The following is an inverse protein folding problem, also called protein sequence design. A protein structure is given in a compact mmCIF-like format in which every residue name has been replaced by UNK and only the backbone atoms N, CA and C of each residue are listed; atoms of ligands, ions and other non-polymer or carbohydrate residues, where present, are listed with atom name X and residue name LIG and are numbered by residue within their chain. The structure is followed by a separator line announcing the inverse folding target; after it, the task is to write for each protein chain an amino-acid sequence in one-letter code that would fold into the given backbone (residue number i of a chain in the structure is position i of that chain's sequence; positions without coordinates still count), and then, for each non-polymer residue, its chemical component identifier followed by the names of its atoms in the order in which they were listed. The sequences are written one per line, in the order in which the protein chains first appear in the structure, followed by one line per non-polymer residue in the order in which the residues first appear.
data_IF_081248191497
#
_entry.id   IF_081248191497
#
_cell.length_a   1.000
_cell.length_b   1.000
_cell.length_c   1.000
_cell.angle_alpha   90.00
_cell.angle_beta   90.00
_cell.angle_gamma   90.00
#
_symmetry.space_group_name_H-M   'P 1'
#
loop_
_entity.id
_entity.type
_entity.pdbx_description
1 polymer ?
#
# COMPACT_ATOMS: atom_id res chain seq x y z
N UNK A 1 -11.04 8.07 11.46
CA UNK A 1 -9.84 7.45 12.22
C UNK A 1 -9.61 8.17 13.71
N UNK A 2 -9.64 9.55 13.37
CA UNK A 2 -9.34 10.54 13.87
C UNK A 2 -10.12 10.50 15.94
N UNK A 3 -11.74 9.68 15.88
CA UNK A 3 -12.41 9.22 16.99
C UNK A 3 -11.53 8.42 17.43
N UNK A 4 -11.28 7.12 16.21
CA UNK A 4 -10.16 5.62 17.23
C UNK A 4 -9.12 6.47 18.25
N UNK A 5 -7.98 7.71 17.27
CA UNK A 5 -7.03 7.54 18.36
C UNK A 5 -7.78 8.47 19.40
N UNK A 6 -7.90 9.94 18.98
CA UNK A 6 -7.97 11.12 19.75
C UNK A 6 -9.52 10.83 21.44
N UNK A 7 -10.67 10.48 20.59
CA UNK A 7 -11.72 9.91 21.31
C UNK A 7 -11.84 8.70 22.17
N UNK A 8 -11.48 7.60 21.36
CA UNK A 8 -11.01 6.34 21.89
C UNK A 8 -9.49 5.80 22.87
N UNK A 9 -8.94 6.71 22.59
CA UNK A 9 -7.49 6.49 23.01
C UNK A 9 -6.47 5.68 22.53
N UNK A 10 -6.81 5.02 21.45
CA UNK A 10 -6.25 3.75 20.76
C UNK A 10 -5.23 4.53 19.42
N UNK A 11 -3.99 4.81 20.17
CA UNK A 11 -2.74 5.66 19.58
C UNK A 11 -2.28 4.50 18.38
N UNK A 12 -2.20 3.50 18.93
CA UNK A 12 -1.51 2.41 18.14
C UNK A 12 -2.48 2.15 16.60
N UNK A 13 -3.60 2.28 16.29
CA UNK A 13 -3.97 2.01 14.91
C UNK A 13 -3.73 3.13 14.16
N UNK A 14 -3.00 2.67 12.90
CA UNK A 14 -2.70 3.32 11.96
C UNK A 14 -3.34 3.54 10.61
N UNK A 15 -3.03 3.95 9.85
CA UNK A 15 -3.79 4.25 8.38
C UNK A 15 -3.05 3.74 7.20
N UNK A 16 -3.88 2.60 6.63
CA UNK A 16 -3.12 1.94 5.63
C UNK A 16 -4.20 2.60 4.28
N UNK A 17 -3.23 3.13 3.25
CA UNK A 17 -3.85 3.64 2.00
C UNK A 17 -3.04 2.59 0.76
N UNK A 18 -4.74 1.98 0.13
CA UNK A 18 -4.79 1.07 -0.78
C UNK A 18 -4.59 1.83 -2.34
N UNK A 19 -4.22 0.93 -3.13
CA UNK A 19 -4.60 0.76 -4.59
C UNK A 19 -3.46 2.21 -4.97
N UNK A 20 -2.76 2.77 -4.38
CA UNK A 20 -1.71 3.98 -5.19
C UNK A 20 -1.20 4.07 -6.36
N UNK A 21 -1.79 4.25 -6.96
CA UNK A 21 -0.74 4.09 -9.00
C UNK A 21 0.42 4.97 -9.07
N UNK A 22 0.41 6.20 -8.51
CA UNK A 22 1.23 6.89 -8.70
C UNK A 22 1.92 7.84 -7.67
N UNK A 23 2.97 8.51 -7.51
CA UNK A 23 3.24 9.38 -6.92
C UNK A 23 2.64 10.52 -6.72
N UNK A 24 1.80 11.09 -7.55
CA UNK A 24 1.09 12.28 -7.45
C UNK A 24 -0.33 11.92 -6.53
N UNK A 25 -0.41 10.59 -6.91
CA UNK A 25 -2.34 10.09 -6.02
C UNK A 25 -1.36 10.08 -4.42
N UNK A 26 -0.40 9.82 -4.56
CA UNK A 26 0.29 9.16 -2.98
C UNK A 26 -0.09 10.60 -2.30
N UNK A 27 1.09 11.63 -3.16
CA UNK A 27 1.02 13.34 -2.58
C UNK A 27 -0.49 13.73 -1.87
N UNK A 28 -1.15 13.24 -3.00
CA UNK A 28 -2.50 13.96 -2.87
C UNK A 28 -3.42 13.71 -2.15
N UNK A 29 -3.37 11.99 -1.57
CA UNK A 29 -4.22 11.59 -0.28
C UNK A 29 -3.37 12.02 0.93
N UNK A 30 -2.23 12.28 0.47
CA UNK A 30 -1.47 13.00 2.48
C UNK A 30 -1.99 14.25 2.55
N UNK A 31 -1.95 14.97 1.26
CA UNK A 31 -3.08 16.23 1.25
C UNK A 31 -4.15 16.16 2.09
N UNK A 32 -5.08 15.42 1.51
CA UNK A 32 -6.41 15.19 1.63
C UNK A 32 -6.67 14.88 3.44
N UNK A 33 -5.94 13.87 3.30
CA UNK A 33 -5.69 13.10 5.33
C UNK A 33 -5.54 14.16 6.25
N UNK A 34 -4.47 15.07 5.93
CA UNK A 34 -3.78 16.59 6.84
C UNK A 34 -5.20 17.60 6.64
N UNK A 35 -5.52 17.78 5.54
CA UNK A 35 -6.54 18.48 5.97
C UNK A 35 -7.89 18.11 6.27
N UNK A 36 -7.85 16.61 6.86
CA UNK A 36 -9.30 16.11 8.04
C UNK A 36 -8.46 16.07 9.13
N UNK A 37 -7.14 16.71 9.73
CA UNK A 37 -6.86 16.15 11.12
C UNK A 37 -5.40 14.78 11.14
N UNK A 38 -5.50 14.20 9.78
CA UNK A 38 -4.90 12.97 10.00
C UNK A 38 -3.46 13.45 9.39
N UNK A 39 -2.36 13.69 9.59
CA UNK A 39 -1.37 14.19 9.34
C UNK A 39 -0.02 13.19 10.32
N UNK A 40 1.02 12.83 9.21
CA UNK A 40 2.18 11.82 9.57
C UNK A 40 2.76 12.54 10.67
N UNK A 41 2.46 11.49 12.26
CA UNK A 41 3.48 12.34 12.99
C UNK A 41 2.61 12.75 13.57
N UNK A 42 1.94 13.49 13.77
CA UNK A 42 0.83 14.47 14.55
C UNK A 42 0.07 12.98 15.33
N UNK A 43 -0.17 13.64 16.75
CA UNK A 43 0.15 12.21 17.59
C UNK A 43 0.54 10.52 17.36
N UNK A 44 1.97 10.78 16.78
CA UNK A 44 2.36 9.51 16.61
C UNK A 44 1.34 8.40 15.69
N UNK A 45 0.75 9.35 14.38
CA UNK A 45 0.39 8.82 13.31
C UNK A 45 1.07 8.03 12.65
N UNK A 46 0.85 6.72 12.32
CA UNK A 46 1.61 6.55 10.69
C UNK A 46 0.33 6.40 9.89
N UNK A 47 1.16 6.80 8.58
CA UNK A 47 0.11 6.51 7.23
C UNK A 47 1.14 5.47 6.34
N UNK A 48 0.56 4.13 6.22
CA UNK A 48 1.37 2.98 5.51
C UNK A 48 0.67 3.15 4.04
N UNK A 49 1.69 2.56 3.16
CA UNK A 49 0.72 2.29 2.01
C UNK A 49 0.69 0.96 1.89
N UNK A 50 -0.30 0.18 1.48
CA UNK A 50 -0.23 -0.84 0.68
C UNK A 50 0.46 -0.86 -0.34
N UNK A 51 1.90 -1.72 -0.78
CA UNK A 51 2.31 -1.85 -2.06
C UNK A 51 2.18 -3.19 -3.05
N UNK A 52 1.02 -3.16 -3.77
CA UNK A 52 -0.16 -3.97 -4.06
C UNK A 52 -0.14 -3.92 -5.85
N UNK A 53 0.57 -2.45 -6.46
CA UNK A 53 0.85 -2.40 -7.74
C UNK A 53 2.25 -2.82 -8.30
N UNK A 54 2.67 -2.97 -9.44
CA UNK A 54 3.58 -3.46 -10.01
C UNK A 54 4.78 -1.85 -9.53
N UNK A 55 3.94 -0.90 -9.62
CA UNK A 55 4.56 0.52 -9.68
C UNK A 55 4.74 0.63 -8.38
N UNK A 56 4.50 0.35 -7.02
CA UNK A 56 5.00 0.33 -6.52
C UNK A 56 6.24 -0.30 -5.85
N UNK A 57 6.34 -1.19 -6.46
CA UNK A 57 7.99 -2.31 -5.57
C UNK A 57 8.62 -1.71 -6.71
N UNK A 58 8.79 -1.13 -8.28
CA UNK A 58 9.96 -0.21 -9.20
C UNK A 58 10.11 1.23 -8.98
N UNK A 59 9.03 1.58 -7.65
CA UNK A 59 9.49 3.01 -7.17
C UNK A 59 9.17 3.15 -5.66
N UNK A 60 9.94 1.71 -5.03
CA UNK A 60 9.52 1.44 -3.56
C UNK A 60 10.26 2.72 -2.59
N UNK A 61 11.28 3.46 -3.36
CA UNK A 61 11.90 4.29 -2.18
C UNK A 61 11.53 5.58 -2.47
N UNK A 62 10.62 5.95 -3.35
CA UNK A 62 10.64 7.01 -4.10
C UNK A 62 8.85 6.95 -3.01
N UNK A 63 8.41 6.36 -3.05
CA UNK A 63 7.11 5.72 -2.38
C UNK A 63 6.93 6.37 -1.08
N UNK A 64 8.35 5.66 -0.16
CA UNK A 64 9.28 5.57 1.11
C UNK A 64 9.09 7.04 1.40
N UNK A 65 9.31 7.69 0.50
CA UNK A 65 9.46 9.21 0.94
C UNK A 65 7.92 9.89 1.40
N UNK A 66 7.28 9.42 0.90
CA UNK A 66 5.55 9.46 1.01
C UNK A 66 5.04 9.07 2.36
N UNK A 67 5.01 7.79 2.01
CA UNK A 67 4.23 7.13 3.80
C UNK A 67 5.48 6.13 4.86
N UNK A 68 4.88 6.27 5.75
CA UNK A 68 5.85 5.92 7.00
C UNK A 68 6.38 4.54 6.55
N UNK A 69 5.81 2.95 5.48
CA UNK A 69 6.23 1.82 5.12
C UNK A 69 4.88 1.67 4.29
N UNK A 70 5.72 0.12 4.09
CA UNK A 70 4.76 -0.48 3.39
C UNK A 70 4.13 -1.69 3.67
N UNK A 71 3.22 -2.32 3.71
CA UNK A 71 2.57 -3.66 3.72
C UNK A 71 2.00 -4.34 2.40
N UNK A 72 2.84 -4.99 2.41
CA UNK A 72 2.44 -6.19 1.07
C UNK A 72 1.23 -6.53 0.42
N UNK A 73 0.17 -6.17 -0.19
CA UNK A 73 -1.03 -6.97 -0.33
C UNK A 73 -0.28 -7.77 -1.83
N UNK A 74 0.22 -9.01 -1.53
CA UNK A 74 0.70 -10.14 -2.33
C UNK A 74 -0.38 -10.52 -3.54
N UNK A 75 -1.65 -10.63 -3.21
CA UNK A 75 -2.71 -11.05 -3.92
C UNK A 75 -2.66 -9.79 -5.05
N UNK A 76 -3.28 -8.84 -4.87
CA UNK A 76 -3.50 -7.83 -6.43
C UNK A 76 -2.01 -8.00 -6.83
N UNK A 77 -0.43 -7.69 -6.37
CA UNK A 77 0.54 -7.57 -6.27
C UNK A 77 0.83 -8.94 -7.75
N UNK A 78 0.13 -9.90 -7.75
CA UNK A 78 0.37 -11.46 -8.17
C UNK A 78 -0.43 -11.38 -9.19
N UNK A 79 -1.59 -10.77 -9.26
CA UNK A 79 -2.72 -10.12 -9.93
C UNK A 79 -2.09 -9.71 -11.13
N UNK A 80 -1.87 -8.02 -10.94
CA UNK A 80 -1.70 -6.98 -11.87
C UNK A 80 0.18 -7.86 -12.34
N UNK A 81 0.95 -8.50 -11.80
CA UNK A 81 2.30 -8.77 -12.32
C UNK A 81 2.25 -9.76 -13.41
N UNK A 82 1.24 -10.73 -12.99
CA UNK A 82 0.92 -11.79 -14.13
C UNK A 82 -0.18 -11.83 -14.89
N UNK A 83 -0.69 -10.53 -15.17
CA UNK A 83 -1.87 -10.29 -16.13
C UNK A 83 -3.32 -11.00 -15.79
N UNK A 84 -3.80 -11.22 -14.65
CA UNK A 84 -4.85 -12.08 -14.45
C UNK A 84 -5.24 -11.90 -13.81
N UNK A 85 -6.99 -12.61 -13.28
CA UNK A 85 -7.63 -12.41 -12.54
C UNK A 85 -7.95 -13.57 -11.91
N UNK A 86 -7.32 -13.45 -10.52
CA UNK A 86 -7.42 -14.90 -9.83
C UNK A 86 -8.98 -15.90 -9.62
N UNK A 87 -10.49 -14.90 -9.92
CA UNK A 87 -11.68 -15.59 -9.80
C UNK A 87 -11.93 -15.90 -11.45
N UNK A 88 -11.22 -15.43 -12.23
CA UNK A 88 -11.37 -16.08 -13.48
C UNK A 88 -11.58 -17.88 -13.60
N UNK A 89 -11.76 -18.60 -13.82
CA UNK A 89 -11.72 -20.27 -13.65
C UNK A 89 -10.85 -20.29 -15.16
N UNK A 90 -10.84 -19.75 -15.89
CA UNK A 90 -10.14 -19.93 -17.01
C UNK A 90 -8.39 -19.94 -16.49
N UNK A 91 -8.07 -18.89 -16.08
CA UNK A 91 -6.92 -18.61 -15.25
C UNK A 91 -6.16 -18.52 -14.33
N UNK A 92 -7.09 -18.70 -13.12
CA UNK A 92 -6.96 -19.20 -12.04
C UNK A 92 -5.50 -19.90 -11.63
N UNK A 93 -5.45 -21.10 -11.95
CA UNK A 93 -4.52 -21.97 -12.30
C UNK A 93 -2.97 -21.33 -12.18
N UNK A 94 -3.58 -20.22 -13.10
CA UNK A 94 -1.72 -19.58 -13.63
C UNK A 94 -1.45 -18.58 -11.95
N UNK A 95 -2.09 -18.43 -11.46
CA UNK A 95 -1.74 -17.39 -9.48
C UNK A 95 -0.99 -18.24 -9.26
N UNK A 96 0.41 -17.87 -8.74
CA UNK A 96 1.28 -18.23 -8.17
C UNK A 96 2.20 -16.71 -7.43
N UNK A 97 1.75 -16.49 -6.02
CA UNK A 97 2.52 -15.62 -5.56
C UNK A 97 4.11 -15.66 -5.05
N UNK A 98 4.71 -17.19 -5.56
CA UNK A 98 6.31 -17.17 -5.17
C UNK A 98 6.60 -17.18 -6.63
N UNK A 99 6.01 -16.93 -7.94
CA UNK A 99 6.26 -16.69 -9.15
C UNK A 99 7.86 -15.67 -9.00
N UNK A 100 8.83 -16.12 -10.04
CA UNK A 100 9.91 -15.19 -10.45
C UNK A 100 9.81 -13.71 -9.85
N UNK A 101 8.72 -13.73 -10.70
CA UNK A 101 8.51 -12.18 -10.99
C UNK A 101 7.96 -11.34 -10.10
N UNK A 102 7.00 -12.00 -9.53
CA UNK A 102 6.39 -11.42 -7.97
C UNK A 102 7.16 -11.57 -6.80
N UNK A 103 8.40 -12.73 -6.63
CA UNK A 103 9.67 -12.75 -5.84
C UNK A 103 10.43 -11.63 -5.97
N UNK A 104 10.67 -11.03 -7.36
CA UNK A 104 11.76 -9.72 -7.70
C UNK A 104 10.75 -8.84 -7.21
N UNK A 105 9.53 -8.18 -7.62
CA UNK A 105 9.22 -7.25 -7.01
C UNK A 105 8.96 -7.03 -5.56
N UNK A 106 8.64 -8.70 -4.61
CA UNK A 106 9.12 -8.47 -3.36
C UNK A 106 9.76 -7.90 -2.64
N UNK A 107 11.05 -8.05 -3.54
CA UNK A 107 12.63 -8.30 -2.76
C UNK A 107 12.95 -6.60 -3.19
N UNK A 108 12.07 -6.00 -4.13
CA UNK A 108 12.46 -4.69 -4.14
C UNK A 108 11.32 -3.69 -3.10
N UNK A 109 10.72 -4.25 -2.33
CA UNK A 109 9.79 -3.56 -1.70
C UNK A 109 9.98 -3.70 0.07
N UNK A 110 10.86 -4.78 -0.01
CA UNK A 110 11.50 -5.13 1.58
C UNK A 110 12.63 -4.07 1.90
#
# INVERSE_FOLDING_TARGET
MRKVREEMGLENAWVMIPFVRTLEEGRKVIEVLAENGLERGKHGLKIIMMCELPSNALLADEFLEIFDGFSIGSNDLTQLTLGLDRDSAVVAHLFDERNAAVKKLLAMAI
#
